data_IF_862316477472
#
_entry.id   IF_862316477472
#
_cell.length_a   1.000
_cell.length_b   1.000
_cell.length_c   1.000
_cell.angle_alpha   90.00
_cell.angle_beta   90.00
_cell.angle_gamma   90.00
#
_symmetry.space_group_name_H-M   'P 1'
#
loop_
_entity.id
_entity.type
_entity.pdbx_description
1 polymer ?
#
# COMPACT_ATOMS: atom_id res chain seq x y z
N UNK A 1 99.82 -45.99 -26.45
CA UNK A 1 99.21 -45.07 -26.19
C UNK A 1 98.08 -45.39 -26.48
N UNK A 2 96.90 -45.99 -25.43
CA UNK A 2 95.39 -46.28 -25.82
C UNK A 2 94.70 -45.84 -24.95
N UNK A 3 94.36 -44.76 -25.58
CA UNK A 3 92.86 -43.75 -24.56
C UNK A 3 91.43 -44.30 -24.86
N UNK A 4 91.33 -45.01 -23.86
CA UNK A 4 89.55 -45.54 -23.34
C UNK A 4 89.19 -44.43 -23.41
N UNK A 5 87.88 -44.85 -24.36
CA UNK A 5 86.66 -43.84 -24.46
C UNK A 5 85.77 -44.46 -23.60
N UNK A 6 85.41 -43.55 -22.35
CA UNK A 6 84.18 -44.11 -21.37
C UNK A 6 83.07 -43.91 -22.47
N UNK A 7 82.10 -44.72 -22.63
CA UNK A 7 80.66 -44.34 -23.05
C UNK A 7 79.50 -44.11 -22.05
N UNK A 8 79.33 -42.81 -21.63
CA UNK A 8 77.98 -42.56 -20.54
C UNK A 8 76.65 -42.90 -21.19
N UNK A 9 75.96 -44.21 -20.78
CA UNK A 9 74.74 -44.48 -20.90
C UNK A 9 74.00 -43.19 -20.67
N UNK A 10 73.16 -43.25 -21.40
CA UNK A 10 72.01 -42.24 -21.02
C UNK A 10 71.34 -43.26 -20.09
N UNK A 11 70.90 -41.95 -18.81
CA UNK A 11 70.05 -42.21 -17.48
C UNK A 11 68.75 -43.10 -18.52
N UNK A 12 68.05 -44.03 -18.26
CA UNK A 12 66.60 -44.18 -18.44
C UNK A 12 66.00 -43.51 -17.61
N UNK A 13 65.34 -42.45 -18.06
CA UNK A 13 64.14 -41.79 -17.12
C UNK A 13 62.69 -42.64 -17.03
N UNK A 14 62.12 -43.26 -16.36
CA UNK A 14 61.56 -43.89 -15.35
C UNK A 14 60.10 -43.70 -15.89
N UNK A 15 59.06 -43.99 -16.65
CA UNK A 15 57.83 -43.32 -16.53
C UNK A 15 57.13 -42.88 -15.98
N UNK A 16 56.50 -41.72 -16.70
CA UNK A 16 55.16 -41.18 -15.42
C UNK A 16 54.18 -42.59 -14.57
N UNK A 17 53.65 -42.25 -13.55
CA UNK A 17 52.59 -43.23 -13.46
C UNK A 17 51.48 -43.35 -14.49
N UNK A 18 50.76 -43.95 -14.68
CA UNK A 18 49.09 -43.95 -15.27
C UNK A 18 48.07 -43.90 -13.40
N UNK A 19 47.48 -42.88 -13.80
CA UNK A 19 46.58 -42.37 -13.02
C UNK A 19 45.31 -42.19 -13.56
N UNK A 20 43.92 -42.83 -13.05
CA UNK A 20 43.05 -42.22 -13.32
C UNK A 20 42.18 -41.72 -12.47
N UNK A 21 41.16 -40.87 -12.18
CA UNK A 21 40.48 -40.59 -11.32
C UNK A 21 39.00 -40.77 -11.53
N UNK A 22 38.33 -40.99 -10.33
CA UNK A 22 36.40 -41.27 -10.29
C UNK A 22 36.11 -40.19 -9.36
N UNK A 23 35.06 -39.37 -9.35
CA UNK A 23 34.25 -39.17 -8.30
C UNK A 23 32.63 -39.76 -8.18
N UNK A 24 32.20 -40.20 -7.15
CA UNK A 24 31.05 -40.71 -6.73
C UNK A 24 30.16 -40.00 -5.99
N UNK A 25 29.06 -39.60 -6.05
CA UNK A 25 28.79 -38.86 -7.14
C UNK A 25 29.26 -37.69 -7.82
N UNK A 26 29.24 -37.59 -8.90
CA UNK A 26 30.54 -36.26 -9.68
C UNK A 26 29.33 -34.91 -9.51
N UNK A 27 27.86 -35.10 -9.18
CA UNK A 27 27.16 -34.06 -9.24
C UNK A 27 25.61 -34.55 -8.45
N UNK A 28 25.31 -33.30 -7.50
CA UNK A 28 24.41 -33.56 -6.48
C UNK A 28 23.75 -32.14 -6.03
N UNK A 29 22.92 -32.06 -4.79
CA UNK A 29 22.25 -31.36 -4.05
C UNK A 29 23.42 -31.00 -2.65
N UNK A 30 23.90 -29.48 -2.74
CA UNK A 30 24.91 -29.11 -1.50
C UNK A 30 23.77 -29.51 -0.14
N UNK A 31 24.70 -29.80 0.94
CA UNK A 31 26.21 -30.27 0.95
C UNK A 31 26.51 -31.25 -0.12
N UNK A 32 27.57 -31.38 -0.69
CA UNK A 32 27.48 -33.06 -1.47
C UNK A 32 28.59 -33.85 -0.87
N UNK A 33 28.17 -34.67 -0.65
CA UNK A 33 28.96 -35.78 -0.23
C UNK A 33 29.69 -36.64 -1.35
N UNK A 34 30.97 -36.49 -1.34
CA UNK A 34 31.64 -37.26 -3.02
C UNK A 34 32.88 -38.20 -2.54
N UNK A 35 32.84 -39.37 -2.82
CA UNK A 35 33.68 -40.59 -3.06
C UNK A 35 34.77 -39.89 -4.23
N UNK A 36 35.80 -39.63 -4.06
CA UNK A 36 37.04 -39.46 -4.99
C UNK A 36 38.13 -40.75 -4.70
N UNK A 37 38.14 -41.42 -5.81
CA UNK A 37 38.76 -42.45 -6.27
C UNK A 37 39.82 -42.47 -7.16
N UNK A 38 41.57 -42.53 -6.81
CA UNK A 38 42.25 -42.65 -8.08
C UNK A 38 42.92 -44.19 -8.08
N UNK A 39 42.98 -44.76 -9.27
CA UNK A 39 43.35 -45.77 -9.75
C UNK A 39 44.48 -45.83 -10.30
N UNK A 40 45.76 -46.26 -10.46
CA UNK A 40 47.30 -46.45 -11.06
C UNK A 40 48.01 -47.39 -10.18
N UNK A 41 49.48 -47.26 -10.64
CA UNK A 41 50.48 -48.06 -10.07
C UNK A 41 51.31 -46.77 -9.44
N UNK A 42 50.74 -46.07 -8.87
CA UNK A 42 51.81 -45.07 -8.01
C UNK A 42 51.68 -45.36 -7.08
N UNK A 43 53.40 -45.43 -6.36
CA UNK A 43 53.36 -45.55 -5.03
C UNK A 43 52.49 -44.40 -3.79
N UNK A 44 51.68 -43.29 -3.98
CA UNK A 44 51.31 -42.34 -3.29
C UNK A 44 50.48 -40.93 -4.00
N UNK A 45 49.07 -40.89 -3.69
CA UNK A 45 48.56 -40.06 -4.35
C UNK A 45 47.79 -38.62 -3.39
N UNK A 46 48.02 -37.74 -3.93
CA UNK A 46 47.67 -36.40 -3.21
C UNK A 46 46.57 -35.56 -3.98
N UNK A 47 45.97 -35.26 -3.40
CA UNK A 47 44.51 -34.51 -3.92
C UNK A 47 44.71 -32.68 -3.45
N UNK A 48 44.39 -32.29 -4.26
CA UNK A 48 44.11 -30.91 -4.15
C UNK A 48 42.16 -30.88 -4.49
N UNK A 49 41.45 -30.86 -3.40
CA UNK A 49 40.06 -31.06 -3.89
C UNK A 49 39.28 -29.94 -4.33
N UNK A 50 40.08 -28.76 -4.77
CA UNK A 50 39.47 -27.41 -5.56
C UNK A 50 38.62 -26.56 -5.08
N UNK A 51 38.67 -26.87 -3.57
CA UNK A 51 37.83 -25.92 -2.36
C UNK A 51 38.97 -25.40 -1.46
N UNK A 52 40.20 -25.20 -1.84
CA UNK A 52 41.10 -25.15 -0.63
C UNK A 52 41.75 -26.33 0.20
N UNK A 53 40.93 -27.32 0.43
CA UNK A 53 41.24 -28.42 1.22
C UNK A 53 41.89 -29.33 0.53
N UNK A 54 42.95 -29.95 1.18
CA UNK A 54 43.81 -31.23 0.13
C UNK A 54 43.83 -32.88 1.64
N UNK A 55 43.56 -33.78 0.99
CA UNK A 55 43.76 -34.70 1.18
C UNK A 55 45.15 -36.11 1.07
N UNK A 56 45.16 -36.87 0.94
CA UNK A 56 46.29 -38.39 1.04
C UNK A 56 45.48 -39.47 0.76
N UNK A 57 45.72 -40.37 -0.47
CA UNK A 57 45.40 -41.78 -0.64
C UNK A 57 44.64 -41.99 -1.73
N UNK A 58 44.43 -43.13 -2.27
CA UNK A 58 43.64 -43.68 -3.25
C UNK A 58 42.18 -43.40 -3.29
N UNK A 59 42.02 -43.27 -2.55
CA UNK A 59 40.12 -43.23 -2.28
C UNK A 59 39.90 -42.41 -0.76
N UNK A 60 39.70 -41.00 -0.98
CA UNK A 60 39.24 -40.00 -0.44
C UNK A 60 37.57 -39.58 -0.24
N UNK A 61 37.36 -39.24 1.33
CA UNK A 61 35.72 -38.67 0.94
C UNK A 61 35.49 -37.03 1.45
N UNK A 62 34.97 -36.30 0.74
CA UNK A 62 34.93 -35.01 0.67
C UNK A 62 33.23 -34.78 0.70
N UNK A 63 33.28 -33.54 1.87
CA UNK A 63 31.75 -32.58 1.55
C UNK A 63 32.19 -31.30 0.71
N UNK A 64 31.53 -31.15 -0.48
CA UNK A 64 31.77 -29.82 -0.87
C UNK A 64 30.11 -29.22 -0.71
N UNK A 65 30.70 -27.72 -0.14
CA UNK A 65 29.83 -26.92 -0.17
C UNK A 65 28.82 -26.28 -1.84
N UNK A 66 27.55 -25.47 -2.00
CA UNK A 66 27.60 -25.34 -2.81
C UNK A 66 28.79 -24.41 -4.06
N UNK A 67 29.20 -25.21 -5.06
CA UNK A 67 29.83 -24.37 -6.08
C UNK A 67 30.57 -25.72 -7.55
N UNK A 68 30.93 -25.48 -8.68
CA UNK A 68 31.59 -26.16 -9.11
C UNK A 68 32.93 -26.54 -9.30
N UNK A 69 33.90 -27.91 -8.47
CA UNK A 69 35.25 -27.67 -8.24
C UNK A 69 36.00 -29.16 -8.97
N UNK A 70 37.17 -28.47 -9.13
CA UNK A 70 38.01 -29.42 -10.14
C UNK A 70 39.23 -30.58 -8.95
N UNK A 71 38.78 -31.13 -8.88
CA UNK A 71 39.47 -31.99 -8.14
C UNK A 71 40.74 -32.67 -8.61
N UNK A 72 41.67 -32.54 -8.23
CA UNK A 72 43.34 -32.82 -8.96
C UNK A 72 44.45 -33.96 -8.25
N UNK A 73 44.29 -34.84 -8.69
CA UNK A 73 45.30 -35.81 -7.86
C UNK A 73 46.29 -35.91 -8.67
N UNK A 74 47.61 -35.51 -7.70
CA UNK A 74 49.03 -35.77 -8.03
C UNK A 74 49.53 -37.34 -7.66
N UNK A 75 49.59 -38.11 -8.40
CA UNK A 75 50.40 -39.30 -8.23
C UNK A 75 51.55 -39.55 -8.46
N UNK A 76 52.35 -40.11 -7.43
CA UNK A 76 53.76 -40.20 -7.52
C UNK A 76 54.25 -41.70 -7.39
N UNK A 77 55.00 -42.01 -8.54
CA UNK A 77 56.18 -43.40 -8.60
C UNK A 77 56.62 -43.31 -7.32
N UNK A 78 57.55 -44.97 -6.81
CA UNK A 78 58.57 -45.26 -6.30
C UNK A 78 60.09 -44.50 -6.38
N UNK A 79 60.22 -44.25 -8.02
CA UNK A 79 61.08 -43.45 -8.59
C UNK A 79 61.02 -41.99 -8.80
N UNK A 80 59.95 -41.47 -8.06
CA UNK A 80 59.94 -39.60 -8.28
C UNK A 80 58.90 -39.48 -9.01
N UNK A 81 59.20 -40.00 -10.10
CA UNK A 81 57.88 -39.67 -11.04
C UNK A 81 56.72 -38.99 -11.06
N UNK A 82 56.25 -37.93 -11.50
CA UNK A 82 54.32 -37.62 -10.75
C UNK A 82 53.76 -38.16 -12.49
N UNK A 83 52.69 -37.85 -11.91
CA UNK A 83 51.11 -37.91 -13.26
C UNK A 83 50.25 -36.78 -12.60
N UNK A 84 49.35 -36.32 -13.19
CA UNK A 84 47.90 -36.01 -12.96
C UNK A 84 46.60 -36.05 -13.37
N UNK A 85 46.16 -35.92 -12.73
CA UNK A 85 44.75 -36.87 -13.12
C UNK A 85 43.37 -35.43 -12.42
N UNK A 86 42.01 -35.15 -13.02
CA UNK A 86 41.26 -34.16 -12.99
C UNK A 86 40.11 -34.74 -12.78
N UNK A 87 38.88 -34.91 -11.83
CA UNK A 87 37.61 -34.52 -12.08
C UNK A 87 37.10 -33.66 -11.84
N UNK A 88 36.07 -33.51 -12.51
CA UNK A 88 34.85 -32.00 -11.96
C UNK A 88 33.60 -33.12 -11.26
N UNK A 89 33.48 -31.67 -10.35
CA UNK A 89 32.56 -32.49 -8.68
C UNK A 89 31.65 -30.57 -9.00
N UNK A 90 30.10 -31.06 -9.11
CA UNK A 90 29.34 -30.20 -9.41
C UNK A 90 28.30 -30.27 -8.12
N UNK A 91 28.47 -29.48 -6.78
CA UNK A 91 27.58 -29.23 -5.63
C UNK A 91 26.66 -28.44 -6.16
N UNK A 92 24.92 -28.51 -5.66
CA UNK A 92 24.21 -27.56 -6.24
C UNK A 92 23.23 -27.16 -5.35
N UNK A 93 23.40 -25.87 -5.14
CA UNK A 93 22.87 -25.14 -3.96
C UNK A 93 21.53 -23.69 -4.67
N UNK A 94 20.69 -24.07 -3.78
CA UNK A 94 20.00 -23.21 -3.92
C UNK A 94 19.47 -21.65 -2.79
N UNK A 95 19.42 -20.72 -3.06
CA UNK A 95 18.53 -19.83 -2.05
C UNK A 95 16.89 -18.95 -2.55
N UNK A 96 16.89 -18.68 -2.11
CA UNK A 96 15.35 -18.27 -1.85
C UNK A 96 15.19 -16.57 -0.62
N UNK A 97 14.66 -15.61 -1.59
CA UNK A 97 14.16 -15.19 -0.82
C UNK A 97 13.03 -14.25 -0.84
N UNK A 98 11.87 -13.60 -0.14
CA UNK A 98 11.44 -12.84 -0.35
C UNK A 98 10.79 -11.49 0.53
N UNK A 99 9.86 -10.47 0.86
CA UNK A 99 9.32 -9.83 1.94
C UNK A 99 8.74 -10.88 3.05
N UNK A 100 9.07 -9.97 3.82
CA UNK A 100 8.52 -11.09 5.32
C UNK A 100 6.52 -10.71 5.16
N UNK A 101 6.04 -10.07 4.42
CA UNK A 101 4.54 -9.82 4.78
C UNK A 101 4.31 -9.31 2.96
N UNK A 102 2.60 -10.42 3.13
CA UNK A 102 2.22 -10.50 1.77
C UNK A 102 1.09 -10.45 2.40
N UNK A 103 0.20 -9.61 0.76
CA UNK A 103 -1.68 -9.77 0.76
C UNK A 103 -1.44 -11.46 0.64
N UNK A 104 -3.34 -11.46 0.99
CA UNK A 104 -3.52 -12.87 0.66
C UNK A 104 -3.81 -12.95 -0.84
N UNK A 105 -3.39 -13.54 -1.60
CA UNK A 105 -4.06 -13.81 -3.12
C UNK A 105 -2.36 -12.74 -4.12
N UNK A 106 -2.06 -11.86 -3.53
CA UNK A 106 -0.91 -11.24 -3.84
C UNK A 106 -0.17 -11.84 -4.74
N UNK A 107 -0.20 -11.86 -5.76
CA UNK A 107 1.48 -11.94 -6.59
C UNK A 107 2.84 -11.31 -6.13
N UNK A 108 3.44 -11.85 -5.20
CA UNK A 108 5.09 -11.92 -4.66
C UNK A 108 5.98 -11.75 -5.30
N UNK A 109 7.04 -11.14 -5.69
CA UNK A 109 8.10 -11.40 -5.97
C UNK A 109 9.41 -11.96 -5.19
N UNK A 110 9.54 -13.17 -5.60
CA UNK A 110 10.64 -14.11 -4.90
C UNK A 110 11.87 -13.47 -5.58
N UNK A 111 12.94 -13.90 -5.14
CA UNK A 111 14.25 -13.72 -5.61
C UNK A 111 15.37 -14.43 -5.16
N UNK A 112 16.13 -15.44 -5.75
CA UNK A 112 17.14 -15.91 -5.36
C UNK A 112 18.27 -16.60 -6.09
N UNK A 113 19.25 -17.51 -5.82
CA UNK A 113 20.49 -17.59 -6.56
C UNK A 113 20.38 -19.66 -6.90
N UNK A 114 20.81 -19.46 -7.78
CA UNK A 114 21.30 -20.90 -8.03
C UNK A 114 22.96 -21.03 -8.10
N UNK A 115 23.81 -21.94 -7.49
CA UNK A 115 25.09 -22.11 -7.54
C UNK A 115 25.61 -23.55 -8.01
N UNK A 116 26.35 -23.99 -8.57
CA UNK A 116 27.37 -22.86 -9.63
C UNK A 116 26.14 -22.20 -10.85
N UNK A 117 26.50 -21.32 -11.30
CA UNK A 117 25.41 -20.41 -12.04
C UNK A 117 25.66 -21.06 -13.55
N UNK A 118 24.01 -21.25 -13.51
CA UNK A 118 23.53 -21.67 -14.64
C UNK A 118 22.88 -21.07 -15.88
N UNK A 119 23.04 -20.56 -17.03
CA UNK A 119 21.77 -19.54 -17.32
C UNK A 119 21.00 -20.56 -18.57
N UNK A 120 19.89 -19.68 -17.97
CA UNK A 120 18.23 -20.77 -18.70
C UNK A 120 18.11 -21.94 -18.06
N UNK A 121 18.49 -22.15 -16.96
CA UNK A 121 18.27 -23.37 -15.97
C UNK A 121 16.54 -23.66 -15.60
N UNK A 122 15.68 -24.22 -15.65
CA UNK A 122 14.19 -24.17 -15.35
C UNK A 122 14.46 -23.92 -13.61
N UNK A 123 13.98 -23.03 -12.64
CA UNK A 123 13.61 -23.57 -11.35
C UNK A 123 12.55 -23.65 -11.03
N UNK A 124 11.72 -24.11 -10.08
CA UNK A 124 10.95 -24.33 -9.99
C UNK A 124 10.58 -23.68 -8.64
N UNK A 125 9.44 -22.55 -8.70
CA UNK A 125 8.68 -22.05 -7.38
C UNK A 125 7.61 -22.88 -6.59
N UNK A 126 7.93 -23.53 -5.34
CA UNK A 126 6.85 -24.50 -4.51
C UNK A 126 6.28 -23.69 -2.84
N UNK A 127 5.24 -23.98 -2.96
CA UNK A 127 4.54 -23.65 -2.07
C UNK A 127 4.09 -24.88 -0.92
N UNK A 128 4.65 -25.70 -0.35
CA UNK A 128 4.52 -26.64 0.75
C UNK A 128 5.27 -27.62 -0.90
N UNK A 129 4.28 -29.06 -1.32
CA UNK A 129 4.87 -29.95 -2.19
C UNK A 129 4.23 -28.84 -3.84
N UNK A 130 3.14 -28.06 -3.57
CA UNK A 130 2.52 -27.61 -4.87
C UNK A 130 4.04 -27.13 -5.80
N UNK A 131 3.85 -27.28 -7.00
CA UNK A 131 4.60 -25.84 -7.44
C UNK A 131 3.72 -25.08 -8.11
N UNK A 132 3.91 -23.93 -7.93
CA UNK A 132 3.36 -22.67 -8.30
C UNK A 132 3.54 -21.96 -9.25
N UNK A 133 5.20 -21.78 -9.48
CA UNK A 133 5.45 -21.15 -11.08
C UNK A 133 6.91 -22.00 -11.29
N UNK A 134 7.45 -21.50 -11.96
CA UNK A 134 8.70 -21.49 -12.43
C UNK A 134 9.51 -20.35 -13.63
N UNK A 135 10.88 -20.25 -13.18
CA UNK A 135 11.73 -19.40 -13.72
C UNK A 135 12.81 -19.75 -14.47
N UNK A 136 13.40 -18.92 -15.49
CA UNK A 136 15.12 -19.65 -16.16
C UNK A 136 16.02 -18.40 -14.89
N UNK A 137 17.36 -19.22 -15.01
CA UNK A 137 18.20 -18.46 -14.04
C UNK A 137 18.87 -17.22 -15.19
N UNK A 138 19.02 -16.45 -15.15
CA UNK A 138 19.70 -15.53 -15.81
C UNK A 138 21.23 -15.83 -16.06
N UNK A 139 22.40 -15.36 -16.53
CA UNK A 139 23.66 -15.95 -16.23
C UNK A 139 24.63 -15.89 -15.46
N UNK A 140 24.52 -14.82 -13.99
CA UNK A 140 24.79 -14.49 -12.88
C UNK A 140 24.30 -16.55 -11.99
N UNK A 141 23.30 -16.92 -12.32
CA UNK A 141 22.37 -17.99 -11.45
C UNK A 141 21.28 -17.28 -11.12
N UNK A 142 20.90 -16.14 -10.95
CA UNK A 142 20.04 -15.12 -10.46
C UNK A 142 18.63 -15.71 -11.27
N UNK A 143 17.54 -15.81 -10.11
CA UNK A 143 16.44 -15.91 -10.38
C UNK A 143 15.50 -14.95 -9.87
N UNK A 144 13.93 -15.11 -10.24
CA UNK A 144 13.22 -14.13 -10.20
C UNK A 144 11.83 -14.43 -10.66
N UNK A 145 11.22 -15.21 -9.65
CA UNK A 145 9.99 -15.67 -9.61
C UNK A 145 8.43 -14.55 -9.06
N UNK A 146 7.43 -14.68 -9.93
CA UNK A 146 6.11 -14.33 -8.89
C UNK A 146 5.33 -15.40 -8.60
N UNK A 147 5.05 -15.44 -7.44
CA UNK A 147 4.08 -16.71 -6.69
C UNK A 147 2.94 -16.05 -5.68
N UNK A 148 1.98 -16.77 -6.46
CA UNK A 148 0.74 -16.25 -5.03
C UNK A 148 0.96 -16.90 -3.80
N UNK A 149 0.64 -15.65 -3.05
CA UNK A 149 0.63 -15.77 -1.66
C UNK A 149 -0.39 -16.09 -1.17
N UNK A 150 -0.45 -17.35 -0.11
CA UNK A 150 -1.19 -18.49 0.01
C UNK A 150 -1.62 -17.71 1.45
N UNK A 151 -1.89 -19.26 2.22
CA UNK A 151 -2.28 -19.42 3.81
C UNK A 151 -0.48 -19.23 4.68
N UNK A 152 -0.34 -19.05 5.62
CA UNK A 152 0.63 -18.31 6.74
C UNK A 152 1.78 -19.90 6.50
N UNK A 153 0.76 -20.83 7.13
CA UNK A 153 2.07 -22.31 6.96
C UNK A 153 2.77 -22.51 6.29
N UNK A 154 2.42 -22.42 4.66
CA UNK A 154 3.11 -22.90 3.90
C UNK A 154 4.07 -22.08 3.56
N UNK A 155 5.33 -23.14 3.82
CA UNK A 155 6.70 -22.45 2.96
C UNK A 155 6.61 -22.56 1.84
N UNK A 156 7.86 -21.23 1.13
CA UNK A 156 8.11 -21.58 0.08
C UNK A 156 9.48 -21.74 0.10
N UNK A 157 9.95 -22.49 -1.33
CA UNK A 157 10.91 -23.27 -1.60
C UNK A 157 11.71 -23.11 -3.34
N UNK A 158 12.46 -23.18 -3.52
CA UNK A 158 13.00 -22.91 -4.79
C UNK A 158 13.83 -24.39 -4.96
N UNK A 159 13.11 -25.11 -6.10
CA UNK A 159 14.00 -26.58 -6.38
C UNK A 159 14.07 -26.72 -7.76
N UNK A 160 15.37 -27.67 -8.05
CA UNK A 160 16.02 -27.76 -8.64
C UNK A 160 16.61 -29.35 -8.65
N UNK A 161 16.86 -30.41 -9.66
CA UNK A 161 17.81 -31.51 -9.59
C UNK A 161 17.83 -31.40 -8.42
N UNK A 162 17.07 -32.31 -7.34
CA UNK A 162 17.19 -32.43 -5.93
C UNK A 162 17.06 -32.04 -5.12
N UNK A 163 18.18 -30.02 -5.48
CA UNK A 163 18.80 -29.11 -4.88
C UNK A 163 17.05 -28.34 -3.84
N UNK A 164 17.30 -28.23 -2.69
CA UNK A 164 16.07 -27.15 -2.43
C UNK A 164 16.28 -26.30 -1.63
N UNK A 165 16.09 -24.65 -2.20
CA UNK A 165 16.34 -23.79 -1.01
C UNK A 165 16.08 -23.70 0.51
N UNK A 166 17.00 -22.87 1.34
CA UNK A 166 15.83 -22.28 2.25
C UNK A 166 14.65 -22.20 2.35
N UNK A 167 14.35 -22.25 3.33
CA UNK A 167 12.15 -22.35 3.55
C UNK A 167 11.78 -20.76 3.69
N UNK A 168 10.90 -20.21 2.75
CA UNK A 168 10.58 -18.51 3.31
C UNK A 168 9.35 -19.00 3.78
N UNK A 169 9.03 -17.94 4.91
CA UNK A 169 7.46 -18.03 5.59
C UNK A 169 7.26 -16.41 5.30
N UNK A 170 6.26 -16.42 5.06
CA UNK A 170 5.39 -14.90 5.59
C UNK A 170 4.25 -15.03 6.34
N UNK A 171 4.45 -13.55 7.00
CA UNK A 171 3.02 -13.10 7.76
C UNK A 171 2.07 -12.83 6.13
N UNK A 172 1.09 -13.39 6.43
CA UNK A 172 -0.22 -12.96 5.86
C UNK A 172 -1.02 -11.61 6.32
N UNK A 173 -1.39 -10.98 5.36
CA UNK A 173 -2.45 -9.93 5.73
C UNK A 173 -3.62 -10.16 4.48
N UNK A 174 -4.65 -10.44 5.84
CA UNK A 174 -5.85 -10.89 5.10
C UNK A 174 -6.97 -10.30 4.55
N UNK A 175 -7.75 -10.60 3.19
CA UNK A 175 -8.49 -9.56 3.04
C UNK A 175 -9.90 -9.08 3.97
N UNK A 176 -9.86 -8.18 3.88
CA UNK A 176 -11.61 -7.61 5.33
C UNK A 176 -12.18 -6.78 4.15
N UNK A 177 -13.22 -7.49 3.88
CA UNK A 177 -14.13 -6.52 2.57
C UNK A 177 -15.45 -6.33 4.18
N UNK A 178 -15.51 -4.95 3.83
CA UNK A 178 -16.72 -4.92 4.46
C UNK A 178 -17.91 -3.70 3.53
N UNK A 179 -19.38 -3.39 3.75
CA UNK A 179 -20.00 -3.36 3.20
C UNK A 179 -21.27 -2.22 4.15
N UNK A 180 -22.08 -1.85 3.82
CA UNK A 180 -23.34 -1.33 4.15
C UNK A 180 -24.48 -2.04 3.05
N UNK A 181 -25.64 -2.48 2.81
CA UNK A 181 -26.44 -3.36 1.95
C UNK A 181 -27.63 -2.88 2.38
N UNK A 182 -28.39 -2.04 0.99
CA UNK A 182 -29.49 -1.56 0.87
C UNK A 182 -29.56 -0.09 1.01
N UNK A 183 -30.74 0.50 1.39
CA UNK A 183 -30.96 1.83 1.46
C UNK A 183 -30.70 2.15 2.89
N UNK A 184 -30.05 3.75 2.91
CA UNK A 184 -30.49 4.72 4.67
C UNK A 184 -31.47 5.11 5.06
N UNK A 185 -32.58 5.02 3.72
CA UNK A 185 -33.79 5.64 4.26
C UNK A 185 -34.76 5.12 5.33
N UNK A 186 -35.09 5.52 5.92
CA UNK A 186 -35.89 5.64 6.74
C UNK A 186 -37.35 4.60 6.77
N UNK A 187 -37.58 3.58 7.05
CA UNK A 187 -38.23 2.15 6.85
C UNK A 187 -37.39 1.53 6.17
N UNK A 188 -36.60 1.51 5.34
CA UNK A 188 -35.53 0.67 4.14
C UNK A 188 -35.33 -0.50 4.51
N UNK A 189 -34.86 -1.45 4.19
CA UNK A 189 -34.00 -2.40 4.76
C UNK A 189 -32.46 -2.38 4.30
N UNK A 190 -31.96 -3.01 5.64
CA UNK A 190 -30.75 -1.94 5.74
C UNK A 190 -29.78 -3.32 6.09
N UNK A 191 -28.77 -3.57 5.91
CA UNK A 191 -27.88 -4.58 6.92
C UNK A 191 -26.18 -4.07 6.45
N UNK A 192 -25.44 -4.55 7.31
CA UNK A 192 -23.93 -4.65 7.38
C UNK A 192 -23.21 -5.92 6.80
N UNK A 193 -22.43 -6.23 6.47
CA UNK A 193 -21.95 -7.59 5.81
C UNK A 193 -20.26 -7.42 6.08
N UNK A 194 -19.58 -7.89 6.91
CA UNK A 194 -18.28 -7.99 7.15
C UNK A 194 -17.52 -9.57 6.48
N UNK A 195 -16.89 -9.80 5.85
CA UNK A 195 -16.28 -10.90 5.27
C UNK A 195 -14.47 -10.75 5.44
N UNK A 196 -13.85 -11.89 5.64
CA UNK A 196 -12.62 -12.02 6.00
C UNK A 196 -12.24 -13.23 5.17
N UNK A 197 -11.25 -13.41 4.14
CA UNK A 197 -10.32 -13.84 3.01
C UNK A 197 -8.76 -14.16 3.34
N UNK A 198 -8.87 -15.92 3.51
CA UNK A 198 -9.06 -16.66 3.63
C UNK A 198 -10.16 -16.52 5.40
N UNK A 199 -11.40 -17.59 4.62
CA UNK A 199 -11.78 -17.83 6.08
C UNK A 199 -11.25 -18.28 7.63
N UNK A 200 -10.39 -19.16 7.24
CA UNK A 200 -9.03 -19.21 8.30
C UNK A 200 -8.80 -18.40 8.71
N UNK A 201 -8.52 -17.00 8.51
CA UNK A 201 -7.51 -15.96 8.69
C UNK A 201 -7.77 -15.44 10.43
N UNK A 202 -8.64 -15.85 11.24
CA UNK A 202 -9.17 -15.92 12.38
C UNK A 202 -10.69 -15.31 12.53
N UNK A 203 -10.89 -14.81 13.65
CA UNK A 203 -11.98 -14.47 14.24
C UNK A 203 -12.47 -13.26 14.21
N UNK A 204 -13.70 -12.81 13.25
CA UNK A 204 -13.90 -11.33 13.03
C UNK A 204 -14.89 -11.13 14.81
N UNK A 205 -14.77 -9.54 14.70
CA UNK A 205 -15.63 -9.16 15.86
C UNK A 205 -16.61 -7.87 15.01
N UNK A 206 -17.51 -7.60 14.97
CA UNK A 206 -18.23 -6.73 14.33
C UNK A 206 -18.86 -5.92 15.30
N UNK A 207 -18.87 -4.92 15.46
CA UNK A 207 -19.65 -4.30 16.45
C UNK A 207 -20.09 -3.03 16.07
N UNK A 208 -21.36 -2.44 16.35
CA UNK A 208 -22.56 -1.45 16.17
C UNK A 208 -23.01 -0.95 16.65
N UNK A 209 -23.15 1.00 16.66
CA UNK A 209 -23.33 1.92 17.69
C UNK A 209 -24.41 2.67 16.82
N UNK A 210 -25.70 3.12 17.53
CA UNK A 210 -26.22 4.29 17.57
C UNK A 210 -25.95 5.15 17.91
N UNK A 211 -25.57 6.75 18.03
CA UNK A 211 -24.88 7.28 18.97
C UNK A 211 -23.73 6.84 19.68
N UNK A 212 -24.29 6.90 20.70
CA UNK A 212 -23.11 6.49 21.95
C UNK A 212 -23.65 4.74 22.36
N UNK A 213 -24.55 4.54 21.64
CA UNK A 213 -25.27 2.92 22.44
C UNK A 213 -24.47 2.11 21.98
N UNK A 214 -24.39 1.55 22.21
CA UNK A 214 -23.90 -0.37 21.66
C UNK A 214 -25.25 -1.22 21.52
N UNK A 215 -25.13 -1.50 20.02
CA UNK A 215 -26.94 -2.01 19.59
C UNK A 215 -26.93 -3.59 19.16
N UNK A 216 -25.95 -3.83 18.80
CA UNK A 216 -25.37 -4.92 18.41
C UNK A 216 -23.93 -5.12 18.06
N UNK A 217 -23.19 -6.47 18.74
CA UNK A 217 -21.84 -7.05 18.73
C UNK A 217 -21.96 -8.71 18.27
N UNK A 218 -21.46 -9.19 17.13
CA UNK A 218 -21.34 -10.21 16.33
C UNK A 218 -19.77 -10.83 16.50
N UNK A 219 -19.48 -11.82 17.00
CA UNK A 219 -18.20 -12.70 16.55
C UNK A 219 -18.23 -14.22 15.33
N UNK A 220 -17.75 -14.30 14.95
CA UNK A 220 -17.44 -15.75 14.10
C UNK A 220 -16.96 -15.31 12.87
N UNK A 221 -16.39 -16.70 12.03
CA UNK A 221 -15.26 -16.82 11.03
C UNK A 221 -16.03 -16.57 9.69
N UNK A 222 -15.13 -16.27 8.75
CA UNK A 222 -15.37 -15.81 7.51
C UNK A 222 -16.96 -14.84 6.55
N UNK A 223 -17.48 -14.90 7.27
CA UNK A 223 -18.51 -13.74 6.98
C UNK A 223 -19.70 -13.51 8.26
N UNK A 224 -19.37 -12.53 8.39
CA UNK A 224 -20.86 -11.95 9.18
C UNK A 224 -22.06 -10.63 8.38
N UNK A 225 -23.05 -11.15 8.73
CA UNK A 225 -24.20 -10.08 8.44
C UNK A 225 -25.28 -9.80 9.21
N UNK A 226 -25.43 -8.87 9.50
CA UNK A 226 -26.38 -8.02 10.50
C UNK A 226 -27.50 -7.25 10.35
N UNK A 227 -28.53 -7.21 10.08
CA UNK A 227 -29.46 -6.48 9.98
C UNK A 227 -29.70 -5.16 10.89
N UNK A 228 -30.18 -4.03 10.47
CA UNK A 228 -30.39 -3.02 11.10
C UNK A 228 -31.72 -2.28 11.12
N UNK A 229 -31.95 -2.02 12.26
CA UNK A 229 -32.93 -1.41 11.96
C UNK A 229 -33.01 -0.02 11.75
N UNK A 230 -34.34 0.59 10.87
CA UNK A 230 -34.17 1.71 10.01
C UNK A 230 -35.36 2.40 10.35
N UNK A 231 -36.52 2.21 11.73
CA UNK A 231 -37.83 2.71 11.66
C UNK A 231 -36.89 3.88 12.36
N UNK A 232 -36.20 4.73 12.72
CA UNK A 232 -35.74 5.59 13.57
C UNK A 232 -34.27 6.37 12.90
N UNK A 233 -34.40 7.75 12.28
CA UNK A 233 -33.49 8.33 11.73
C UNK A 233 -31.90 8.38 12.62
N UNK A 234 -31.05 8.57 12.37
CA UNK A 234 -29.37 8.52 13.28
C UNK A 234 -28.38 7.75 12.69
N UNK A 235 -27.04 8.01 12.77
CA UNK A 235 -26.11 7.05 12.32
C UNK A 235 -25.31 6.01 12.98
N UNK A 236 -25.12 5.01 11.69
CA UNK A 236 -24.66 3.70 12.50
C UNK A 236 -23.61 3.52 12.33
N UNK A 237 -22.42 3.61 13.53
CA UNK A 237 -21.19 3.35 13.26
C UNK A 237 -21.05 2.06 13.68
N UNK A 238 -19.82 1.36 12.68
CA UNK A 238 -19.61 0.26 12.89
C UNK A 238 -18.27 -0.42 13.00
N UNK A 239 -17.25 -1.13 13.61
CA UNK A 239 -16.21 -1.35 14.03
C UNK A 239 -15.80 -2.82 13.89
N UNK A 240 -15.29 -3.07 12.87
CA UNK A 240 -14.62 -4.38 12.26
C UNK A 240 -13.17 -4.93 12.89
N UNK A 241 -13.36 -5.69 13.63
CA UNK A 241 -11.47 -6.40 13.72
C UNK A 241 -11.74 -7.46 13.88
N UNK A 242 -10.24 -8.37 13.43
CA UNK A 242 -9.87 -9.64 12.74
C UNK A 242 -9.40 -9.47 14.28
N UNK A 243 -9.12 -10.45 15.07
CA UNK A 243 -8.52 -11.02 16.12
C UNK A 243 -7.70 -12.64 14.76
N UNK A 244 -6.36 -12.13 14.76
CA UNK A 244 -5.77 -12.89 13.57
C UNK A 244 -5.17 -14.19 14.20
N UNK A 245 -5.22 -15.45 13.88
CA UNK A 245 -5.01 -16.85 13.44
C UNK A 245 -3.35 -16.91 13.08
N UNK A 246 -2.97 -17.87 13.95
CA UNK A 246 -1.04 -17.78 13.94
C UNK A 246 -0.81 -17.32 12.33
N UNK A 247 0.07 -16.60 11.97
CA UNK A 247 0.88 -16.41 10.52
C UNK A 247 -0.01 -15.50 9.96
N UNK A 248 -1.35 -14.90 10.65
CA UNK A 248 -1.99 -13.80 9.82
C UNK A 248 -2.13 -12.07 10.63
N UNK A 249 -1.85 -11.05 9.84
CA UNK A 249 -1.58 -9.99 10.42
C UNK A 249 -3.36 -9.36 10.99
N UNK A 250 -2.88 -8.52 12.08
CA UNK A 250 -4.31 -7.62 12.63
C UNK A 250 -4.86 -7.44 11.20
N UNK A 251 -6.26 -7.25 11.12
CA UNK A 251 -7.45 -6.16 10.05
C UNK A 251 -8.41 -5.60 10.70
N UNK A 252 -8.27 -4.19 10.67
CA UNK A 252 -9.56 -3.29 11.20
C UNK A 252 -10.41 -2.61 10.12
N UNK A 253 -10.93 -2.13 10.71
CA UNK A 253 -12.40 -1.03 9.82
C UNK A 253 -12.95 -0.64 10.52
N UNK A 254 -13.36 1.00 10.19
CA UNK A 254 -14.37 1.85 10.72
C UNK A 254 -15.57 2.10 9.50
N UNK A 255 -16.27 2.31 9.82
CA UNK A 255 -17.50 2.09 8.72
C UNK A 255 -18.47 3.46 9.55
N UNK A 256 -19.53 4.28 8.64
CA UNK A 256 -20.67 4.95 8.87
C UNK A 256 -21.62 4.70 8.03
N UNK A 257 -22.75 4.44 8.24
CA UNK A 257 -23.88 4.78 7.76
C UNK A 257 -25.09 5.46 8.50
N UNK A 258 -25.47 6.64 7.56
CA UNK A 258 -26.97 7.13 8.10
C UNK A 258 -27.97 6.90 7.98
N UNK A 259 -29.10 6.73 8.58
CA UNK A 259 -30.44 6.37 8.40
C UNK A 259 -31.60 7.77 8.32
N UNK A 260 -31.72 7.77 7.59
CA UNK A 260 -32.66 9.61 7.27
C UNK A 260 -33.40 9.38 6.95
N UNK A 261 -34.44 10.56 6.79
CA UNK A 261 -35.58 11.11 5.75
C UNK A 261 -35.13 11.64 4.63
N UNK A 262 -35.97 10.90 3.53
CA UNK A 262 -35.54 11.42 2.60
C UNK A 262 -35.55 12.60 2.09
N UNK A 263 -35.82 13.84 2.42
CA UNK A 263 -36.37 15.01 2.10
C UNK A 263 -36.21 15.67 3.65
N UNK A 264 -35.49 16.89 3.36
CA UNK A 264 -35.58 17.94 3.97
C UNK A 264 -35.18 19.39 3.58
N UNK A 265 -35.81 20.28 4.00
CA UNK A 265 -36.02 22.01 3.97
C UNK A 265 -35.74 22.50 5.31
N UNK A 266 -36.03 24.04 4.86
CA UNK A 266 -36.35 25.02 5.98
C UNK A 266 -37.27 24.88 7.13
N UNK A 267 -37.34 24.77 7.40
CA UNK A 267 -38.16 24.71 9.18
C UNK A 267 -38.10 22.61 9.21
N UNK A 268 -37.51 21.86 8.71
CA UNK A 268 -37.92 20.31 8.84
C UNK A 268 -36.95 20.67 10.55
N UNK A 269 -36.89 19.46 11.19
CA UNK A 269 -36.12 19.25 12.50
C UNK A 269 -35.84 17.82 12.69
N UNK A 270 -34.80 17.42 14.20
CA UNK A 270 -34.91 16.71 14.57
C UNK A 270 -33.96 15.28 14.14
N UNK A 271 -33.46 14.41 14.54
CA UNK A 271 -32.60 13.53 14.34
C UNK A 271 -31.78 13.44 12.51
N UNK A 272 -32.57 13.62 11.66
CA UNK A 272 -32.07 13.55 9.95
C UNK A 272 -31.45 14.91 10.19
N UNK A 273 -31.69 15.84 10.45
CA UNK A 273 -30.99 17.35 10.12
C UNK A 273 -30.09 17.41 11.17
N UNK A 274 -30.00 16.96 12.20
CA UNK A 274 -28.95 16.78 13.26
C UNK A 274 -27.86 15.82 12.43
N UNK A 275 -27.98 15.04 11.64
CA UNK A 275 -27.14 13.65 11.03
C UNK A 275 -26.58 14.50 9.69
N UNK A 276 -27.34 15.85 9.45
CA UNK A 276 -26.88 16.23 8.33
C UNK A 276 -25.91 17.83 8.42
N UNK A 277 -26.47 18.04 9.92
CA UNK A 277 -25.65 19.33 10.34
C UNK A 277 -24.31 18.84 10.64
N UNK A 278 -24.26 17.86 11.34
CA UNK A 278 -22.85 17.05 11.72
C UNK A 278 -21.95 16.67 10.40
N UNK A 279 -22.61 16.27 9.76
CA UNK A 279 -21.70 15.40 8.48
C UNK A 279 -21.68 16.62 7.92
N UNK A 280 -22.39 17.57 7.75
CA UNK A 280 -21.79 19.23 7.13
C UNK A 280 -20.53 19.87 7.36
N UNK A 281 -20.38 19.51 9.18
CA UNK A 281 -19.32 20.16 9.71
C UNK A 281 -18.27 19.42 9.74
N UNK A 282 -18.41 17.92 9.59
CA UNK A 282 -17.27 17.39 9.96
C UNK A 282 -16.96 17.24 8.23
N UNK A 283 -17.53 17.99 7.15
CA UNK A 283 -16.45 18.28 5.80
C UNK A 283 -16.12 19.93 5.75
N UNK A 284 -16.58 20.14 7.23
CA UNK A 284 -15.88 21.13 7.01
C UNK A 284 -16.83 22.85 6.48
N UNK A 285 -18.29 22.40 6.06
CA UNK A 285 -19.09 23.61 5.34
C UNK A 285 -19.29 23.87 6.71
N UNK A 286 -19.25 25.69 6.41
CA UNK A 286 -20.14 26.88 7.65
C UNK A 286 -21.15 26.21 7.92
N UNK A 287 -21.44 26.16 9.35
CA UNK A 287 -22.50 25.97 9.97
C UNK A 287 -22.53 27.00 11.29
N UNK A 288 -24.15 27.68 11.78
CA UNK A 288 -23.87 28.16 13.05
C UNK A 288 -23.97 26.95 14.17
N UNK A 289 -24.86 26.59 14.17
CA UNK A 289 -24.91 25.41 15.05
C UNK A 289 -25.02 24.09 14.69
N UNK A 290 -24.73 22.67 15.27
CA UNK A 290 -25.26 21.41 14.95
C UNK A 290 -26.63 21.07 15.99
N UNK A 291 -28.02 21.86 15.35
CA UNK A 291 -28.46 21.55 16.58
C UNK A 291 -30.05 20.36 16.08
N UNK A 292 -29.90 20.42 14.89
CA UNK A 292 -30.93 19.52 14.44
C UNK A 292 -32.43 20.31 14.04
N UNK A 293 -32.13 21.52 13.79
CA UNK A 293 -32.62 22.14 13.12
C UNK A 293 -32.54 23.26 11.53
N UNK A 294 -33.36 22.84 10.61
CA UNK A 294 -32.96 23.14 9.29
C UNK A 294 -33.20 24.85 8.89
N UNK A 295 -32.41 25.40 9.99
CA UNK A 295 -31.99 27.41 9.29
C UNK A 295 -31.32 27.75 8.31
N UNK A 296 -31.11 28.92 8.38
CA UNK A 296 -30.68 29.81 7.40
C UNK A 296 -28.98 29.03 7.11
N UNK A 297 -28.35 29.14 7.78
CA UNK A 297 -27.20 28.39 7.70
C UNK A 297 -27.00 26.95 7.01
N UNK A 298 -28.06 26.25 7.63
CA UNK A 298 -28.13 25.07 6.91
C UNK A 298 -28.37 25.19 5.50
N UNK A 299 -29.29 26.00 4.65
CA UNK A 299 -29.30 26.21 3.47
C UNK A 299 -28.04 26.98 2.87
N UNK A 300 -27.25 27.55 3.80
CA UNK A 300 -26.31 27.90 3.53
C UNK A 300 -25.13 27.12 3.14
N UNK A 301 -24.96 26.15 3.99
CA UNK A 301 -24.18 24.80 3.75
C UNK A 301 -24.56 23.98 2.70
N UNK A 302 -25.81 23.40 2.80
CA UNK A 302 -26.43 22.99 1.68
C UNK A 302 -26.17 23.44 0.23
N UNK A 303 -26.70 24.41 0.01
CA UNK A 303 -25.77 24.93 -0.76
C UNK A 303 -24.38 25.26 -1.35
N UNK A 304 -23.88 25.54 -0.16
CA UNK A 304 -22.31 25.73 -0.72
C UNK A 304 -21.64 23.80 -1.05
N UNK A 305 -22.19 22.74 -0.47
CA UNK A 305 -22.38 21.21 -1.00
C UNK A 305 -23.07 20.75 -1.88
N UNK A 306 -23.70 21.72 -2.52
CA UNK A 306 -24.77 21.11 -4.01
C UNK A 306 -24.19 22.19 -5.02
N UNK A 307 -22.89 23.29 -4.72
CA UNK A 307 -22.44 23.86 -5.39
C UNK A 307 -21.05 22.98 -6.04
N UNK A 308 -20.17 22.46 -4.55
CA UNK A 308 -19.18 21.94 -4.53
C UNK A 308 -19.17 20.49 -4.95
N UNK A 309 -20.38 19.82 -5.12
CA UNK A 309 -20.47 18.86 -5.65
C UNK A 309 -21.56 18.53 -6.96
N UNK A 310 -22.00 19.45 -7.58
CA UNK A 310 -22.46 19.61 -8.74
C UNK A 310 -24.19 19.03 -9.16
N UNK A 311 -24.48 18.85 -7.78
CA UNK A 311 -25.77 19.65 -7.43
C UNK A 311 -26.72 20.46 -7.88
N UNK A 312 -28.25 20.01 -8.46
CA UNK A 312 -29.08 21.32 -7.77
C UNK A 312 -29.04 22.10 -6.92
N UNK A 313 -28.69 23.79 -7.21
CA UNK A 313 -28.55 24.80 -6.08
C UNK A 313 -30.08 25.21 -5.81
N UNK A 314 -30.64 24.04 -5.00
CA UNK A 314 -31.84 24.47 -4.26
C UNK A 314 -32.02 24.56 -3.13
N UNK A 315 -31.02 24.25 -2.45
CA UNK A 315 -31.43 24.45 -0.43
C UNK A 315 -31.96 23.38 -0.22
N UNK A 316 -32.47 22.34 -0.82
CA UNK A 316 -33.35 21.00 -0.34
C UNK A 316 -32.11 20.19 -0.15
N UNK A 317 -32.66 19.13 0.15
CA UNK A 317 -31.95 18.02 0.46
C UNK A 317 -32.98 16.34 0.16
N UNK A 318 -32.58 15.47 -0.91
CA UNK A 318 -32.73 14.90 -1.51
C UNK A 318 -32.42 13.49 -1.23
N UNK A 319 -32.81 12.28 -1.80
CA UNK A 319 -31.58 10.86 -1.37
C UNK A 319 -30.83 11.51 -2.65
N UNK A 320 -30.49 11.75 -3.43
CA UNK A 320 -29.56 12.21 -4.39
C UNK A 320 -28.25 12.84 -3.37
N UNK A 321 -28.66 13.91 -2.84
CA UNK A 321 -28.13 14.88 -1.86
C UNK A 321 -27.16 14.01 -0.78
N UNK A 322 -28.54 13.05 -0.18
CA UNK A 322 -28.06 12.13 1.22
C UNK A 322 -26.80 10.82 0.50
N UNK A 323 -26.98 10.63 -0.32
CA UNK A 323 -25.94 9.43 -1.41
C UNK A 323 -24.83 10.43 -1.77
N UNK A 324 -24.75 11.70 -2.55
CA UNK A 324 -23.77 12.19 -2.51
C UNK A 324 -22.51 12.70 -1.17
N UNK A 325 -23.53 13.43 0.24
CA UNK A 325 -22.69 13.18 1.35
C UNK A 325 -22.48 12.33 1.82
N UNK A 326 -22.43 11.12 1.83
CA UNK A 326 -22.06 9.79 2.19
C UNK A 326 -21.11 9.84 2.29
N UNK A 327 -20.50 9.55 0.80
CA UNK A 327 -19.42 9.30 0.13
C UNK A 327 -18.41 10.69 0.19
N UNK A 328 -18.78 11.33 0.54
CA UNK A 328 -17.82 12.77 0.62
C UNK A 328 -16.72 13.02 1.16
N UNK A 329 -15.83 13.71 0.87
CA UNK A 329 -14.55 13.82 1.55
C UNK A 329 -14.68 15.45 1.76
N UNK A 330 -13.73 15.62 2.98
CA UNK A 330 -13.57 17.19 3.16
C UNK A 330 -12.47 17.75 1.73
N UNK A 331 -13.19 18.80 1.14
CA UNK A 331 -12.35 19.44 0.10
C UNK A 331 -10.86 19.96 0.56
N UNK A 332 -9.99 19.16 -0.97
CA UNK A 332 -8.52 19.37 -1.05
C UNK A 332 -8.50 20.76 -1.51
N UNK A 333 -7.27 21.38 -0.57
CA UNK A 333 -7.23 23.07 -1.34
C UNK A 333 -6.04 22.99 -2.50
N UNK A 334 -6.21 23.88 -3.28
CA UNK A 334 -5.54 24.08 -4.57
C UNK A 334 -4.38 24.26 -4.75
N UNK A 335 -3.93 25.26 -3.26
CA UNK A 335 -2.41 25.84 -3.39
C UNK A 335 -1.95 25.59 -1.80
N UNK A 336 -0.67 25.93 -1.71
CA UNK A 336 -0.11 25.29 0.16
C UNK A 336 -0.17 26.55 0.67
N UNK A 337 0.02 26.03 1.81
CA UNK A 337 0.14 26.65 3.44
C UNK A 337 -1.21 27.78 3.87
N UNK A 338 -1.09 28.75 4.28
CA UNK A 338 -2.35 29.54 5.21
C UNK A 338 -3.02 30.50 4.15
N UNK A 339 -4.46 30.51 3.79
CA UNK A 339 -4.82 31.32 2.60
C UNK A 339 -6.31 31.32 2.41
N UNK A 340 -6.75 32.35 1.66
CA UNK A 340 -8.01 32.08 1.05
C UNK A 340 -8.11 31.33 -0.23
N UNK A 341 -8.64 30.89 -0.66
CA UNK A 341 -9.45 30.82 -1.93
C UNK A 341 -11.02 30.67 -2.51
N UNK A 342 -11.04 31.22 -3.41
CA UNK A 342 -12.09 31.83 -4.43
C UNK A 342 -12.35 30.85 -5.67
N UNK A 343 -13.49 29.94 -5.75
CA UNK A 343 -13.85 29.47 -6.94
C UNK A 343 -15.20 29.77 -7.34
N UNK A 344 -14.88 30.50 -8.57
CA UNK A 344 -15.48 31.74 -9.25
C UNK A 344 -16.87 30.90 -10.08
N UNK A 345 -16.04 29.60 -10.63
CA UNK A 345 -16.86 28.62 -11.30
C UNK A 345 -17.55 27.88 -10.61
N UNK A 346 -17.61 27.88 -9.55
CA UNK A 346 -18.30 26.87 -7.96
C UNK A 346 -18.90 27.84 -7.56
N UNK A 347 -18.42 28.33 -7.02
CA UNK A 347 -19.12 29.61 -6.02
C UNK A 347 -19.08 29.56 -4.72
N UNK A 348 -17.96 29.41 -4.70
CA UNK A 348 -17.62 29.01 -3.10
C UNK A 348 -16.29 29.46 -2.84
N UNK A 349 -16.24 29.75 -1.69
CA UNK A 349 -14.82 30.32 -0.58
C UNK A 349 -14.63 29.08 0.19
N UNK A 350 -12.90 29.05 0.57
CA UNK A 350 -12.40 27.73 0.79
C UNK A 350 -11.51 28.75 1.77
N UNK A 351 -11.25 28.92 3.41
CA UNK A 351 -10.11 29.00 3.87
C UNK A 351 -9.23 28.05 4.41
N UNK A 352 -8.08 28.42 4.27
CA UNK A 352 -7.02 27.18 4.30
C UNK A 352 -5.69 27.36 5.38
N UNK A 353 -5.82 26.38 5.88
CA UNK A 353 -4.36 26.45 7.40
C UNK A 353 -3.76 24.81 6.44
N UNK A 354 -2.49 25.56 7.16
CA UNK A 354 -1.26 23.86 6.83
C UNK A 354 -1.69 23.48 5.45
N UNK A 355 -2.10 24.11 4.06
CA UNK A 355 -2.54 23.15 3.08
C UNK A 355 -3.98 22.50 3.71
N UNK A 356 -5.05 22.51 4.24
CA UNK A 356 -5.95 22.19 4.11
C UNK A 356 -7.40 23.00 4.71
N UNK A 357 -7.96 22.27 4.44
CA UNK A 357 -9.42 23.53 3.66
C UNK A 357 -10.02 23.28 5.05
N UNK A 358 -10.25 24.52 6.39
CA UNK A 358 -10.89 24.53 7.37
C UNK A 358 -12.34 24.84 7.45
N UNK A 359 -12.44 25.72 6.52
CA UNK A 359 -14.17 25.96 6.48
C UNK A 359 -14.47 26.62 4.51
N UNK A 360 -15.21 25.56 4.83
CA UNK A 360 -16.11 25.96 2.96
C UNK A 360 -17.66 26.82 3.36
N UNK A 361 -17.69 27.71 2.51
CA UNK A 361 -18.68 29.21 2.49
C UNK A 361 -18.95 29.37 0.96
N UNK A 362 -20.30 29.25 1.18
CA UNK A 362 -20.60 29.60 -0.10
C UNK A 362 -20.87 31.19 -0.42
N UNK A 363 -20.35 31.20 -2.08
CA UNK A 363 -20.58 32.99 -1.85
C UNK A 363 -21.26 33.36 -2.92
N UNK A 364 -21.57 34.39 -3.51
CA UNK A 364 -21.27 35.32 -4.69
C UNK A 364 -21.06 36.23 -5.23
N UNK A 365 -19.89 35.61 -6.28
CA UNK A 365 -19.18 36.97 -7.14
C UNK A 365 -19.45 37.61 -7.89
N UNK A 366 -19.12 38.42 -8.61
CA UNK A 366 -19.34 39.37 -10.00
C UNK A 366 -20.29 39.03 -11.01
N UNK A 367 -21.51 39.56 -10.82
CA UNK A 367 -22.90 39.33 -11.99
C UNK A 367 -22.22 39.19 -13.81
N UNK A 368 -21.24 40.27 -13.80
CA UNK A 368 -20.06 40.15 -15.25
C UNK A 368 -19.47 39.53 -15.19
N UNK A 369 -18.88 38.73 -14.38
CA UNK A 369 -17.59 38.11 -14.33
C UNK A 369 -16.39 39.20 -13.72
N UNK A 370 -16.41 40.04 -13.27
CA UNK A 370 -15.91 41.37 -12.92
C UNK A 370 -15.11 41.25 -12.03
N UNK A 371 -15.36 40.33 -11.06
CA UNK A 371 -14.24 39.39 -9.81
C UNK A 371 -13.06 39.16 -10.47
N UNK A 372 -12.14 39.65 -9.99
CA UNK A 372 -10.53 39.74 -10.75
C UNK A 372 -9.70 38.20 -10.29
N UNK A 373 -9.35 37.83 -11.55
CA UNK A 373 -8.49 35.92 -11.36
C UNK A 373 -7.70 37.04 -10.81
N UNK A 374 -6.86 35.78 -10.14
CA UNK A 374 -5.34 35.96 -9.49
C UNK A 374 -4.58 35.93 -8.17
N UNK A 375 -3.71 36.08 -8.00
CA UNK A 375 -2.96 36.10 -6.34
C UNK A 375 -2.91 37.28 -5.98
N UNK A 376 -3.89 37.54 -4.69
CA UNK A 376 -4.08 39.00 -3.94
C UNK A 376 -4.04 38.98 -2.81
N UNK A 377 -3.68 40.18 -1.90
CA UNK A 377 -3.40 40.03 -0.93
C UNK A 377 -4.46 41.15 -0.31
N UNK A 378 -4.55 40.43 1.38
CA UNK A 378 -5.69 41.41 2.01
C UNK A 378 -4.92 42.65 2.41
N UNK A 379 -4.98 43.89 2.07
CA UNK A 379 -4.18 45.18 2.42
C UNK A 379 -5.56 46.09 3.21
N UNK A 380 -6.63 45.65 3.45
CA UNK A 380 -7.51 46.73 4.16
C UNK A 380 -8.88 45.90 4.73
N UNK A 381 -9.27 46.26 6.26
CA UNK A 381 -9.97 45.79 6.64
C UNK A 381 -10.94 46.26 7.13
N UNK A 382 -11.92 46.38 6.93
CA UNK A 382 -13.29 47.17 8.01
C UNK A 382 -14.17 46.43 8.71
N UNK A 383 -14.04 45.99 9.65
CA UNK A 383 -15.16 45.66 10.82
C UNK A 383 -16.74 46.09 10.85
N UNK A 384 -17.45 45.74 10.90
CA UNK A 384 -19.21 45.72 10.67
C UNK A 384 -19.29 46.50 9.47
N UNK A 385 -20.44 47.41 9.40
CA UNK A 385 -21.07 48.07 8.34
C UNK A 385 -20.20 48.93 7.95
N UNK A 386 -20.00 49.24 6.33
CA UNK A 386 -19.74 50.66 6.06
C UNK A 386 -20.94 51.01 5.30
N UNK A 387 -20.54 51.98 4.69
CA UNK A 387 -21.32 52.99 3.68
C UNK A 387 -22.28 52.19 2.67
N UNK A 388 -21.10 51.61 2.14
CA UNK A 388 -21.87 50.39 1.22
C UNK A 388 -22.73 48.99 1.52
N UNK A 389 -23.09 49.15 2.85
CA UNK A 389 -23.99 47.89 3.47
C UNK A 389 -22.79 46.78 3.25
N UNK A 390 -21.70 46.38 3.45
CA UNK A 390 -20.58 45.29 3.02
C UNK A 390 -20.31 45.41 5.04
N UNK A 391 -20.76 44.19 4.76
CA UNK A 391 -20.04 43.87 6.78
C UNK A 391 -19.20 43.02 7.06
N UNK A 392 -18.37 43.53 7.63
CA UNK A 392 -16.90 42.66 7.91
C UNK A 392 -15.79 42.50 6.43
N UNK A 393 -15.46 44.01 5.85
CA UNK A 393 -15.15 43.93 4.75
C UNK A 393 -12.97 43.67 4.48
N UNK A 394 -13.11 42.53 3.91
CA UNK A 394 -11.79 42.39 3.81
C UNK A 394 -11.29 42.75 2.25
N UNK A 395 -10.67 43.93 2.14
CA UNK A 395 -10.37 44.29 0.68
C UNK A 395 -8.79 43.28 0.34
N UNK A 396 -9.12 43.02 -0.94
CA UNK A 396 -7.50 42.08 -1.39
C UNK A 396 -6.98 42.96 -2.72
N UNK A 397 -8.02 43.93 -3.86
CA UNK A 397 -7.41 44.27 -4.94
C UNK A 397 -8.25 45.16 -4.92
N UNK A 398 -7.98 46.76 -5.11
CA UNK A 398 -9.01 48.18 -5.63
C UNK A 398 -10.22 47.96 -4.58
N UNK A 399 -11.22 48.12 -5.19
CA UNK A 399 -12.92 48.24 -4.31
C UNK A 399 -13.08 47.10 -4.35
N UNK A 400 -12.22 45.93 -4.49
CA UNK A 400 -12.77 44.28 -4.33
C UNK A 400 -12.77 43.67 -2.95
N UNK A 401 -13.73 43.25 -2.11
CA UNK A 401 -13.22 42.54 -0.87
C UNK A 401 -14.12 41.47 -0.70
N UNK A 402 -13.55 40.60 0.20
CA UNK A 402 -14.70 39.59 1.03
C UNK A 402 -15.50 40.08 1.88
N UNK A 403 -16.75 40.20 1.59
CA UNK A 403 -17.67 40.77 2.94
C UNK A 403 -18.83 40.05 3.05
N UNK A 404 -19.44 39.77 4.01
CA UNK A 404 -20.86 39.79 4.32
C UNK A 404 -21.81 40.70 3.72
N UNK A 405 -22.44 40.26 3.08
CA UNK A 405 -24.57 40.35 2.39
C UNK A 405 -25.25 40.00 2.89
N UNK A 406 -26.84 40.36 2.90
CA UNK A 406 -28.18 40.29 3.17
C UNK A 406 -28.55 39.24 1.90
N UNK A 407 -28.22 39.32 0.71
CA UNK A 407 -28.04 38.33 -0.60
C UNK A 407 -27.28 37.86 -1.19
N UNK A 408 -26.61 36.40 -0.76
CA UNK A 408 -25.96 35.68 -1.03
C UNK A 408 -26.76 34.13 -2.47
N UNK A 409 -27.07 34.76 -3.75
CA UNK A 409 -27.84 34.08 -4.47
C UNK A 409 -26.75 33.01 -4.53
N UNK A 410 -27.26 31.47 -5.28
CA UNK A 410 -26.07 30.43 -5.52
C UNK A 410 -25.64 30.68 -6.93
N UNK A 411 -25.99 32.33 -7.73
CA UNK A 411 -25.11 32.17 -8.93
C UNK A 411 -24.40 33.73 -8.60
N UNK A 412 -23.63 33.99 -9.40
CA UNK A 412 -22.62 35.52 -9.42
C UNK A 412 -23.87 36.62 -9.42
N UNK A 413 -24.03 37.68 -8.45
CA UNK A 413 -24.99 38.60 -8.26
C UNK A 413 -24.00 40.31 -8.02
N UNK A 414 -23.13 39.90 -7.89
CA UNK A 414 -22.52 40.91 -7.19
C UNK A 414 -21.78 42.24 -8.37
N UNK A 415 -21.70 43.26 -7.56
CA UNK A 415 -20.83 44.24 -8.57
C UNK A 415 -19.16 43.83 -8.58
N UNK A 416 -18.83 43.01 -7.93
CA UNK A 416 -17.20 42.17 -8.57
C UNK A 416 -16.88 41.78 -7.03
N UNK A 417 -17.22 42.61 -5.94
CA UNK A 417 -17.01 41.52 -4.51
C UNK A 417 -17.34 40.34 -4.67
N UNK A 418 -16.29 39.65 -3.53
CA UNK A 418 -17.03 38.01 -2.84
C UNK A 418 -18.06 38.20 -1.86
N UNK A 419 -19.46 38.31 -2.21
CA UNK A 419 -20.80 38.23 -0.93
C UNK A 419 -20.64 36.86 -0.10
N UNK A 420 -20.57 36.68 1.18
CA UNK A 420 -21.01 35.56 1.95
C UNK A 420 -21.64 36.01 3.00
N UNK A 421 -22.37 35.21 3.15
CA UNK A 421 -23.55 34.93 4.22
C UNK A 421 -23.11 35.85 5.37
N UNK A 422 -24.38 37.13 6.24
CA UNK A 422 -23.78 38.01 6.80
C UNK A 422 -23.54 36.90 8.13
N UNK A 423 -24.27 35.79 9.26
CA UNK A 423 -23.77 35.52 9.83
C UNK A 423 -22.70 34.99 9.88
N UNK A 424 -22.07 34.39 8.85
CA UNK A 424 -20.75 33.86 8.73
C UNK A 424 -19.66 35.30 8.68
N UNK A 425 -20.04 35.98 8.36
CA UNK A 425 -19.17 37.25 7.93
C UNK A 425 -17.79 37.74 9.13
N UNK A 426 -18.36 37.71 10.54
CA UNK A 426 -17.51 37.56 11.66
C UNK A 426 -16.47 36.86 11.91
N UNK A 427 -16.89 35.47 11.71
CA UNK A 427 -15.82 34.33 11.84
C UNK A 427 -14.72 34.53 10.52
N UNK A 428 -15.25 34.53 9.72
CA UNK A 428 -14.67 34.46 8.45
C UNK A 428 -13.37 35.47 8.19
N UNK A 429 -14.13 37.12 8.54
CA UNK A 429 -13.09 38.42 8.65
C UNK A 429 -12.08 37.86 10.35
N UNK A 430 -12.41 37.28 11.31
CA UNK A 430 -11.40 36.96 12.29
C UNK A 430 -10.76 35.92 12.10
N UNK A 431 -10.74 35.27 10.49
CA UNK A 431 -9.03 34.06 10.59
C UNK A 431 -8.58 35.14 9.10
N UNK A 432 -9.07 36.04 8.84
CA UNK A 432 -8.17 36.66 7.59
C UNK A 432 -7.37 37.94 7.80
N UNK A 433 -6.88 38.20 8.29
CA UNK A 433 -5.85 38.94 8.17
C UNK A 433 -5.04 40.03 7.55
N UNK A 434 -4.62 41.13 8.02
CA UNK A 434 -3.52 42.06 6.74
C UNK A 434 -2.66 40.42 6.07
N UNK A 435 -2.16 41.41 5.07
CA UNK A 435 -1.02 40.44 4.27
C UNK A 435 -1.98 38.33 3.79
N UNK A 436 -2.54 38.04 4.14
CA UNK A 436 -3.19 36.90 4.09
C UNK A 436 -3.80 36.51 2.34
N UNK A 437 -3.17 35.81 2.04
CA UNK A 437 -3.33 35.50 0.32
C UNK A 437 -4.74 35.23 -0.16
N UNK A 438 -5.11 35.52 -0.88
CA UNK A 438 -6.54 35.24 -1.79
C UNK A 438 -5.84 35.21 -3.38
N UNK A 439 -6.77 33.71 -3.20
CA UNK A 439 -5.99 33.07 -4.79
C UNK A 439 -8.12 33.16 -5.31
N UNK A 440 -7.61 33.86 -6.39
CA UNK A 440 -9.23 34.04 -7.49
C UNK A 440 -9.14 33.20 -8.43
N UNK A 441 -9.88 31.87 -8.71
CA UNK A 441 -9.74 30.88 -10.44
C UNK A 441 -11.13 30.75 -10.31
N UNK A 442 -11.35 30.14 -11.54
CA UNK A 442 -12.40 29.17 -12.59
C UNK A 442 -12.77 27.96 -11.47
#
# INVERSE_FOLDING_TARGET
MFVAAMAFAPAAHAAPPAVSVQAGPSSGPAPLQVTLTATGDAASYHWDLGDGTTADGPAVQHVYAAGAFTARVTATASTGETAQAAVMVTSIGLSLAAPRIGRYQQKLRFHGRLVPARKGVRVGLFRGERRIASVRTGKDGRLFVRGRVGIPDQRYTARYAGAVSNAVSLAVRPGLDTAFLGSGQLGRRLSFLARVRPAVAGTLTVRIWRGTRLVRARSGHGRIRIALNTARAGAYRVRVSLQPAPGYLQARRALERVVFTPSLSVGSAGPSVYELDRRLNELHYALGQVDGYFGQDDVDAVIAFQKLHGLPRTSAVDSRFWAELQRAEVPQARYPGNHVEVSKGRQVLFLVRDGRVTLVVPVSTGATGNTPLGHWRVYSRVPGFNALAMYYSSFFVGAFAIHGYHSVPPYPASHGCVRIPLWVAPRVYSLIDYGTPVFIYW
#
